data_IF_574907311351
#
_entry.id   IF_574907311351
#
_cell.length_a   1.000
_cell.length_b   1.000
_cell.length_c   1.000
_cell.angle_alpha   90.00
_cell.angle_beta   90.00
_cell.angle_gamma   90.00
#
_symmetry.space_group_name_H-M   'P 1'
#
loop_
_entity.id
_entity.type
_entity.pdbx_description
1 polymer ?
#
# COMPACT_ATOMS: atom_id res chain seq x y z
N UNK A 1 -12.95 -3.16 26.21
CA UNK A 1 -11.76 -3.23 26.78
C UNK A 1 -10.74 -2.01 25.32
N UNK A 2 -10.72 -0.90 25.58
CA UNK A 2 -9.92 -0.05 24.53
C UNK A 2 -8.48 -0.20 24.41
N UNK A 3 -8.23 -0.23 23.54
CA UNK A 3 -7.05 -0.04 22.12
C UNK A 3 -6.84 -0.21 20.87
N UNK A 4 -7.40 0.23 20.28
CA UNK A 4 -7.39 0.32 18.86
C UNK A 4 -5.45 0.56 18.86
N UNK A 5 -5.08 -0.23 18.61
CA UNK A 5 -3.40 -0.46 18.58
C UNK A 5 -3.60 -0.43 16.78
N UNK A 6 -3.25 0.67 16.23
CA UNK A 6 -3.36 0.50 15.15
C UNK A 6 -2.35 -0.85 14.65
N UNK A 7 -2.81 -1.55 13.69
CA UNK A 7 -1.52 -2.64 13.09
C UNK A 7 -0.45 -2.31 12.80
N UNK A 8 0.65 -2.46 13.27
CA UNK A 8 1.39 -1.94 12.78
C UNK A 8 1.94 -2.81 11.04
N UNK A 9 1.82 -1.84 10.15
CA UNK A 9 2.12 -2.82 8.81
C UNK A 9 3.79 -2.55 8.37
N UNK A 10 3.82 -3.75 7.67
CA UNK A 10 5.10 -3.89 7.19
C UNK A 10 4.98 -3.58 5.97
N UNK A 11 5.95 -2.37 5.28
CA UNK A 11 6.62 -2.42 3.70
C UNK A 11 7.38 -2.67 3.38
N UNK A 12 7.45 -3.77 2.50
CA UNK A 12 8.58 -4.26 1.61
C UNK A 12 8.42 -3.84 0.11
N UNK A 13 9.93 -3.41 -0.22
CA UNK A 13 10.08 -2.74 -1.00
C UNK A 13 10.92 -3.37 -2.12
N UNK A 14 10.42 -3.90 -3.11
CA UNK A 14 11.17 -4.52 -4.03
C UNK A 14 11.26 -4.17 -5.80
N UNK A 15 11.98 -4.12 -6.26
CA UNK A 15 11.43 -3.58 -8.40
C UNK A 15 11.15 -4.98 -8.94
N UNK A 16 10.99 -5.87 -8.23
CA UNK A 16 10.41 -7.29 -8.26
C UNK A 16 8.84 -7.88 -8.94
N UNK A 17 8.14 -6.75 -9.41
CA UNK A 17 6.70 -7.05 -9.68
C UNK A 17 6.19 -8.22 -9.48
N UNK A 18 6.33 -9.48 -10.46
CA UNK A 18 6.28 -11.07 -10.46
C UNK A 18 6.55 -11.33 -9.34
N UNK A 19 7.61 -11.19 -8.63
CA UNK A 19 7.59 -12.03 -7.20
C UNK A 19 7.05 -11.78 -6.26
N UNK A 20 6.29 -10.25 -6.57
CA UNK A 20 5.63 -9.38 -4.96
C UNK A 20 4.21 -10.17 -5.26
N UNK A 21 3.73 -10.47 -6.13
CA UNK A 21 2.21 -11.09 -6.92
C UNK A 21 2.43 -12.91 -6.25
N UNK A 22 3.65 -13.20 -6.54
CA UNK A 22 3.55 -14.39 -6.40
C UNK A 22 3.48 -14.62 -4.62
N UNK A 23 4.57 -13.75 -3.94
CA UNK A 23 4.53 -13.46 -2.32
C UNK A 23 3.19 -13.45 -1.64
N UNK A 24 2.41 -12.36 -2.67
CA UNK A 24 1.02 -11.60 -1.90
C UNK A 24 -0.04 -13.16 -2.34
N UNK A 25 0.12 -13.80 -2.94
CA UNK A 25 -0.64 -14.96 -3.31
C UNK A 25 -0.34 -16.14 -1.87
N UNK A 26 1.12 -16.08 -1.72
CA UNK A 26 0.79 -17.10 -0.78
C UNK A 26 1.00 -16.42 0.53
N UNK A 27 1.09 -15.57 0.57
CA UNK A 27 0.38 -14.89 2.30
C UNK A 27 -1.20 -14.83 2.32
N UNK A 28 -1.66 -14.77 0.90
CA UNK A 28 -3.18 -15.24 1.21
C UNK A 28 -3.74 -16.11 1.54
N UNK A 29 -2.98 -17.58 0.98
CA UNK A 29 -3.24 -19.00 2.16
C UNK A 29 -2.89 -19.27 3.17
N UNK A 30 -1.98 -18.44 4.09
CA UNK A 30 -2.16 -18.18 5.57
C UNK A 30 -2.62 -17.19 5.99
N UNK A 31 -3.92 -16.43 5.64
CA UNK A 31 -4.77 -15.32 5.88
C UNK A 31 -3.86 -14.13 6.60
N UNK A 32 -3.09 -13.96 5.91
CA UNK A 32 -1.59 -12.85 5.68
C UNK A 32 -2.72 -12.11 4.39
N UNK A 33 -3.48 -10.85 5.22
CA UNK A 33 -3.70 -9.80 4.78
C UNK A 33 -2.15 -8.70 4.19
N UNK A 34 -2.23 -9.46 2.68
CA UNK A 34 -0.95 -8.46 2.21
C UNK A 34 -2.05 -7.79 1.25
N UNK A 35 -1.29 -6.56 0.28
CA UNK A 35 -1.23 -5.57 -0.74
C UNK A 35 -0.30 -5.62 -1.95
N UNK A 36 -0.18 -4.91 -2.49
CA UNK A 36 0.60 -4.06 -3.39
C UNK A 36 0.31 -2.47 -3.93
N UNK A 37 1.38 -1.91 -3.27
CA UNK A 37 1.15 -0.64 -4.36
C UNK A 37 1.47 -0.53 -5.24
N UNK A 38 0.41 -0.75 -6.61
CA UNK A 38 0.90 -0.40 -8.29
C UNK A 38 0.89 1.23 -8.06
N UNK A 39 1.83 1.09 -9.37
CA UNK A 39 1.81 2.46 -10.21
C UNK A 39 2.35 2.06 -11.60
N UNK A 40 0.85 3.26 -12.22
CA UNK A 40 1.25 2.72 -13.94
C UNK A 40 0.64 4.51 -14.40
N UNK A 41 1.86 4.67 -15.12
CA UNK A 41 1.89 5.63 -16.26
C UNK A 41 0.86 5.39 -16.78
N UNK A 42 -0.18 6.15 -17.00
CA UNK A 42 -1.29 6.50 -17.75
C UNK A 42 -0.88 8.02 -18.44
N UNK A 43 -0.70 8.23 -19.95
CA UNK A 43 -0.59 9.37 -20.29
C UNK A 43 0.35 10.84 -19.43
N UNK A 44 1.08 10.07 -18.92
CA UNK A 44 1.67 10.90 -18.27
C UNK A 44 1.25 11.47 -16.90
N UNK A 45 0.31 10.96 -16.05
CA UNK A 45 -0.45 10.99 -14.74
C UNK A 45 -0.21 9.47 -14.50
N UNK A 46 0.25 10.26 -13.36
CA UNK A 46 0.14 8.76 -11.75
C UNK A 46 -0.65 8.65 -11.57
N UNK A 47 -1.37 7.29 -11.89
CA UNK A 47 -2.78 6.80 -11.03
C UNK A 47 -2.14 6.06 -10.12
N UNK A 48 -2.58 5.39 -9.02
CA UNK A 48 -2.28 4.81 -8.11
C UNK A 48 -3.57 4.06 -7.81
N UNK A 49 -3.81 2.79 -8.24
CA UNK A 49 -4.65 2.14 -9.45
C UNK A 49 -6.23 2.11 -7.87
N UNK A 50 -6.37 2.07 -6.59
CA UNK A 50 -7.35 2.60 -6.29
C UNK A 50 -7.38 3.13 -4.75
N UNK A 51 -7.41 4.21 -4.99
CA UNK A 51 -8.13 5.29 -4.23
C UNK A 51 -8.17 4.49 -2.25
N UNK A 52 -9.22 3.76 -2.80
CA UNK A 52 -9.80 2.73 -1.87
C UNK A 52 -8.53 2.09 -0.78
N UNK A 53 -7.83 1.54 -1.39
CA UNK A 53 -6.61 0.61 -1.42
C UNK A 53 -5.35 1.67 -0.30
N UNK A 54 -5.48 2.73 -0.78
CA UNK A 54 -4.44 3.69 -0.23
C UNK A 54 -5.29 4.11 1.33
N UNK A 55 -6.78 4.38 1.11
CA UNK A 55 -7.05 4.35 2.61
C UNK A 55 -6.83 3.23 3.88
N UNK A 56 -7.50 1.71 2.74
CA UNK A 56 -7.32 0.63 3.61
C UNK A 56 -6.00 0.95 4.11
N UNK A 57 -5.04 0.78 3.12
CA UNK A 57 -3.69 0.87 4.14
C UNK A 57 -3.12 1.79 5.45
N UNK A 58 -3.88 2.89 5.54
CA UNK A 58 -3.95 3.99 6.13
C UNK A 58 -4.94 3.70 7.41
N UNK A 59 -5.72 2.75 6.94
CA UNK A 59 -6.84 2.12 8.17
C UNK A 59 -5.99 1.62 8.85
N UNK A 60 -5.01 0.63 8.09
CA UNK A 60 -4.21 -0.43 9.26
C UNK A 60 -5.07 -2.09 8.22
N UNK A 61 -5.77 -1.67 7.41
CA UNK A 61 -6.09 -3.39 6.76
C UNK A 61 -5.45 -4.39 6.70
N UNK A 62 -3.84 -3.72 6.04
CA UNK A 62 -3.00 -4.95 6.02
C UNK A 62 -2.04 -5.01 6.57
N UNK A 63 -1.41 -6.06 6.88
CA UNK A 63 -0.16 -6.58 7.64
C UNK A 63 0.75 -5.86 7.00
N UNK A 64 0.98 -6.05 5.38
CA UNK A 64 2.27 -6.42 5.07
C UNK A 64 1.55 -5.78 3.05
N UNK A 65 2.50 -4.15 3.12
CA UNK A 65 2.51 -3.44 1.43
C UNK A 65 3.11 -3.82 0.76
N UNK A 66 3.67 -4.20 -0.05
CA UNK A 66 4.58 -4.38 -1.34
C UNK A 66 4.45 -3.03 -2.00
N UNK A 67 5.58 -2.86 -2.57
CA UNK A 67 5.62 -1.73 -2.85
C UNK A 67 6.63 -2.16 -4.32
N UNK A 68 6.52 -1.02 -5.28
CA UNK A 68 7.93 -0.85 -6.59
C UNK A 68 8.18 0.08 -5.89
N UNK A 69 9.80 0.70 -5.62
CA UNK A 69 10.43 1.84 -5.41
C UNK A 69 9.80 3.15 -6.48
N UNK A 70 9.75 3.01 -7.35
CA UNK A 70 8.94 4.20 -7.94
C UNK A 70 7.85 4.33 -7.82
N UNK A 71 6.90 3.53 -7.20
CA UNK A 71 5.54 3.59 -6.84
C UNK A 71 5.83 4.52 -5.35
N UNK A 72 6.74 4.64 -4.46
CA UNK A 72 7.06 5.24 -3.57
C UNK A 72 7.41 6.66 -3.80
N UNK A 73 8.53 6.51 -4.84
CA UNK A 73 8.81 8.54 -5.26
C UNK A 73 8.14 8.79 -5.72
N UNK A 74 6.80 8.57 -6.62
CA UNK A 74 5.50 9.31 -6.94
C UNK A 74 4.87 10.02 -6.20
N UNK A 75 4.74 11.30 -6.37
CA UNK A 75 4.67 12.27 -4.99
C UNK A 75 3.03 12.24 -4.81
N UNK A 76 2.14 11.28 -5.49
CA UNK A 76 0.65 11.29 -4.93
C UNK A 76 0.21 11.10 -3.90
N UNK A 77 0.53 9.97 -2.81
CA UNK A 77 0.29 9.25 -2.03
C UNK A 77 0.71 10.97 -0.51
N UNK A 78 1.84 11.39 -0.75
CA UNK A 78 2.10 12.26 0.10
C UNK A 78 1.17 13.81 0.39
N UNK A 79 0.34 14.27 -0.63
CA UNK A 79 -1.10 15.36 -0.78
C UNK A 79 -1.99 14.43 0.58
N UNK A 80 -2.15 12.67 0.58
CA UNK A 80 -3.55 12.36 1.12
C UNK A 80 -2.67 11.88 2.66
N UNK A 81 -1.67 12.42 3.12
CA UNK A 81 -1.46 12.25 4.45
C UNK A 81 -1.21 13.34 5.01
N UNK A 82 -0.95 14.62 4.44
CA UNK A 82 -1.20 16.21 4.44
C UNK A 82 -2.64 16.09 4.62
N UNK A 83 -3.97 15.58 4.36
CA UNK A 83 -5.28 15.67 4.73
C UNK A 83 -5.61 15.42 6.15
N UNK A 84 -4.93 14.56 6.64
CA UNK A 84 -5.14 14.09 7.76
C UNK A 84 -4.67 14.82 9.02
N UNK A 85 -4.07 16.10 8.80
CA UNK A 85 -3.50 16.54 9.89
C UNK A 85 -4.07 18.06 9.83
N UNK A 86 -5.15 18.29 9.14
CA UNK A 86 -6.95 19.62 9.21
C UNK A 86 -7.68 18.97 9.63
N UNK A 87 -7.90 18.46 11.05
CA UNK A 87 -9.07 18.38 11.74
C UNK A 87 -8.99 18.00 13.12
#
# INVERSE_FOLDING_TARGET
MNRNLAQATILVISPLTIIQNEQIETLKKYDVKACRLSYHECDGEVELMEKDMIQNIAEGEFAIVFAHPEALLNSQWKSLAEQKTIH
#
